data_IF_641854453001
#
_entry.id   IF_641854453001
#
_cell.length_a   1.000
_cell.length_b   1.000
_cell.length_c   1.000
_cell.angle_alpha   90.00
_cell.angle_beta   90.00
_cell.angle_gamma   90.00
#
_symmetry.space_group_name_H-M   'P 1'
#
loop_
_entity.id
_entity.type
_entity.pdbx_description
1 polymer ?
#
# COMPACT_ATOMS: atom_id res chain seq x y z
N UNK A 1 17.93 -6.78 17.36
CA UNK A 1 16.74 -5.38 18.00
C UNK A 1 15.23 -5.54 17.44
N UNK A 2 15.13 -6.31 16.11
CA UNK A 2 13.14 -6.50 16.02
C UNK A 2 13.22 -7.32 16.55
N UNK A 3 13.65 -8.64 17.46
CA UNK A 3 12.81 -9.27 18.30
C UNK A 3 12.74 -8.98 19.47
N UNK A 4 13.30 -8.34 20.22
CA UNK A 4 13.70 -7.11 21.39
C UNK A 4 12.60 -6.13 20.60
N UNK A 5 12.07 -5.58 19.84
CA UNK A 5 10.93 -4.78 19.84
C UNK A 5 9.44 -5.06 19.65
N UNK A 6 9.45 -6.07 18.72
CA UNK A 6 8.11 -6.69 19.10
C UNK A 6 7.93 -7.67 20.13
N UNK A 7 8.91 -7.67 21.13
CA UNK A 7 8.84 -8.47 22.69
C UNK A 7 8.11 -7.17 23.58
N UNK A 8 8.50 -5.97 23.19
CA UNK A 8 8.15 -5.08 23.99
C UNK A 8 7.04 -4.38 23.49
N UNK A 9 6.65 -4.10 22.44
CA UNK A 9 4.75 -4.20 22.08
C UNK A 9 4.07 -5.39 22.71
N UNK A 10 4.73 -6.27 22.84
CA UNK A 10 4.16 -7.41 23.85
C UNK A 10 3.48 -7.48 25.14
N UNK A 11 4.52 -6.80 25.44
CA UNK A 11 3.87 -6.15 26.87
C UNK A 11 3.21 -4.97 27.15
N UNK A 12 3.51 -4.03 26.10
CA UNK A 12 3.24 -2.74 25.98
C UNK A 12 1.22 -2.59 25.98
N UNK A 13 1.12 -3.74 24.60
CA UNK A 13 -0.46 -4.01 24.13
C UNK A 13 -0.93 -5.54 24.42
N UNK A 14 -1.45 -6.01 25.20
CA UNK A 14 -1.85 -7.40 25.86
C UNK A 14 -2.74 -8.01 25.05
N UNK A 15 -3.57 -7.31 24.18
CA UNK A 15 -4.56 -7.58 23.07
C UNK A 15 -4.39 -7.80 22.00
N UNK A 16 -2.85 -7.90 21.50
CA UNK A 16 -1.86 -7.70 20.51
C UNK A 16 -0.94 -8.49 20.56
N UNK A 17 -0.95 -9.26 22.04
CA UNK A 17 0.30 -9.92 22.36
C UNK A 17 0.35 -11.19 21.64
N UNK A 18 -0.87 -12.17 21.25
CA UNK A 18 -0.53 -13.50 20.98
C UNK A 18 0.02 -13.05 19.44
N UNK A 19 -0.23 -12.17 18.96
CA UNK A 19 0.08 -11.57 17.27
C UNK A 19 1.51 -11.46 17.48
N UNK A 20 1.67 -10.85 17.88
CA UNK A 20 3.70 -10.23 18.22
C UNK A 20 4.35 -11.29 18.46
N UNK A 21 3.73 -12.67 19.05
CA UNK A 21 4.38 -13.64 19.38
C UNK A 21 4.63 -14.64 18.61
N UNK A 22 3.40 -14.92 17.35
CA UNK A 22 3.43 -15.17 16.17
C UNK A 22 4.18 -14.93 15.21
N UNK A 23 4.29 -13.22 15.20
CA UNK A 23 5.28 -12.83 14.45
C UNK A 23 6.45 -12.87 14.79
N UNK A 24 7.45 -12.84 16.16
CA UNK A 24 8.25 -13.01 16.40
C UNK A 24 9.16 -14.70 16.31
N UNK A 25 7.87 -15.99 16.70
CA UNK A 25 8.41 -17.12 16.28
C UNK A 25 8.93 -17.19 15.01
N UNK A 26 7.65 -17.02 13.66
CA UNK A 26 7.97 -16.67 12.46
C UNK A 26 9.24 -15.92 12.08
N UNK A 27 9.58 -14.76 12.48
CA UNK A 27 10.87 -13.93 12.54
C UNK A 27 11.98 -14.93 12.76
N UNK A 28 12.39 -16.07 14.17
CA UNK A 28 13.24 -16.73 14.43
C UNK A 28 13.45 -17.50 13.60
N UNK A 29 12.03 -18.17 12.84
CA UNK A 29 12.06 -19.37 12.02
C UNK A 29 12.74 -18.84 11.06
N UNK A 30 12.74 -18.00 10.23
CA UNK A 30 13.05 -17.13 8.89
C UNK A 30 12.08 -17.66 8.24
N UNK A 31 10.41 -17.78 8.33
CA UNK A 31 9.50 -18.37 7.78
C UNK A 31 9.03 -17.15 7.27
N UNK A 32 9.79 -16.33 5.93
CA UNK A 32 9.21 -14.89 5.48
C UNK A 32 8.02 -14.56 4.92
N UNK A 33 7.55 -15.65 3.92
CA UNK A 33 6.37 -16.25 3.20
C UNK A 33 5.11 -16.31 4.29
N UNK A 34 5.52 -17.02 5.27
CA UNK A 34 4.15 -17.00 6.51
C UNK A 34 4.50 -15.75 7.56
N UNK A 35 5.57 -14.87 7.29
CA UNK A 35 5.55 -13.73 8.44
C UNK A 35 4.71 -12.35 7.53
N UNK A 36 4.80 -12.60 6.15
CA UNK A 36 3.78 -11.45 5.65
C UNK A 36 2.44 -11.67 5.38
N UNK A 37 2.41 -13.34 5.03
CA UNK A 37 0.92 -13.51 4.89
C UNK A 37 -0.15 -13.29 6.66
N UNK A 38 0.97 -13.72 7.71
CA UNK A 38 0.57 -12.57 8.83
C UNK A 38 0.53 -11.32 9.11
N UNK A 39 1.61 -10.85 8.75
CA UNK A 39 1.79 -9.42 8.90
C UNK A 39 0.28 -8.64 7.90
N UNK A 40 0.41 -9.35 7.32
CA UNK A 40 -0.93 -8.78 6.49
C UNK A 40 -2.39 -9.00 6.83
N UNK A 41 -2.51 -9.77 7.72
CA UNK A 41 -4.07 -10.69 8.47
C UNK A 41 -3.19 -9.16 9.84
N UNK A 42 -2.52 -8.94 10.17
CA UNK A 42 -2.28 -7.68 11.35
C UNK A 42 -2.36 -6.83 10.61
N UNK A 43 -1.83 -5.97 9.75
CA UNK A 43 -2.46 -4.58 9.51
C UNK A 43 -3.91 -4.57 9.07
N UNK A 44 -4.69 -5.78 8.90
CA UNK A 44 -6.16 -5.43 8.82
C UNK A 44 -6.76 -5.13 9.78
N UNK A 45 -6.13 -5.24 10.96
CA UNK A 45 -6.83 -5.66 12.81
C UNK A 45 -6.77 -3.78 12.92
N UNK A 46 -8.06 -3.36 13.30
CA UNK A 46 -8.39 -2.00 13.46
C UNK A 46 -7.57 -1.33 15.05
N UNK A 47 -7.76 -2.52 15.72
CA UNK A 47 -6.10 -2.05 17.05
C UNK A 47 -5.08 -1.83 16.56
N UNK A 48 -3.95 -2.38 15.84
CA UNK A 48 -3.13 -2.38 14.92
C UNK A 48 -2.81 -1.32 14.16
N UNK A 49 -4.20 -0.40 13.82
CA UNK A 49 -4.35 0.60 12.68
C UNK A 49 -3.95 1.61 13.79
N UNK A 50 -3.86 1.62 15.02
CA UNK A 50 -4.14 2.64 15.99
C UNK A 50 -2.47 3.65 16.43
N UNK A 51 -2.66 4.77 16.29
CA UNK A 51 -1.20 5.22 16.40
C UNK A 51 -0.07 5.42 15.38
N UNK A 52 1.15 5.72 15.86
CA UNK A 52 2.33 5.18 15.16
C UNK A 52 2.90 4.10 14.68
N UNK A 53 1.90 3.31 15.57
CA UNK A 53 2.26 1.63 16.09
C UNK A 53 3.37 1.05 14.45
N UNK A 54 2.17 1.08 13.45
CA UNK A 54 2.67 0.76 11.71
C UNK A 54 3.84 1.16 11.57
N UNK A 55 4.23 2.40 11.17
CA UNK A 55 4.88 2.88 10.94
C UNK A 55 6.20 2.70 12.11
N UNK A 56 6.37 2.38 12.84
CA UNK A 56 7.10 2.18 13.76
C UNK A 56 7.57 0.54 13.71
N UNK A 57 6.65 -0.16 13.17
CA UNK A 57 6.71 -1.98 13.24
C UNK A 57 7.81 -2.14 11.43
N UNK A 58 6.82 -1.01 10.37
CA UNK A 58 8.04 -1.23 9.35
C UNK A 58 8.88 -0.51 9.67
N UNK A 59 9.52 0.09 9.84
CA UNK A 59 11.09 1.09 10.07
C UNK A 59 11.90 0.03 11.04
N UNK A 60 11.10 -0.45 12.51
CA UNK A 60 12.13 -1.30 12.98
C UNK A 60 11.85 -2.93 12.43
N UNK A 61 10.95 -3.16 12.16
CA UNK A 61 10.78 -4.54 12.01
C UNK A 61 10.82 -4.94 10.32
N UNK A 62 9.92 -4.24 9.84
CA UNK A 62 10.26 -4.66 8.14
C UNK A 62 11.24 -4.57 7.65
N UNK A 63 12.05 -3.18 7.43
CA UNK A 63 13.04 -3.07 7.09
C UNK A 63 14.30 -4.38 7.12
N UNK A 64 14.21 -5.10 7.95
CA UNK A 64 15.38 -5.88 8.29
C UNK A 64 15.08 -7.04 7.64
N UNK A 65 13.90 -6.95 7.00
CA UNK A 65 13.23 -8.19 6.00
C UNK A 65 13.43 -7.78 4.52
N UNK A 66 13.25 -6.94 4.31
CA UNK A 66 12.51 -6.10 3.20
C UNK A 66 13.33 -6.79 1.65
N UNK A 67 14.59 -7.51 1.65
CA UNK A 67 15.27 -8.12 0.46
C UNK A 67 14.76 -9.13 0.98
N UNK A 68 14.06 -9.77 1.75
CA UNK A 68 14.02 -11.29 1.77
C UNK A 68 12.12 -11.37 1.59
N UNK A 69 11.64 -10.60 0.98
CA UNK A 69 9.41 -10.53 1.22
C UNK A 69 9.75 -9.98 -0.05
N UNK A 70 8.41 -10.30 -1.11
CA UNK A 70 7.83 -9.88 -2.14
C UNK A 70 7.74 -7.80 -2.12
N UNK A 71 8.79 -7.29 -2.92
CA UNK A 71 8.60 -5.51 -3.12
C UNK A 71 7.34 -5.43 -3.44
N UNK A 72 6.19 -6.15 -3.70
CA UNK A 72 4.76 -5.44 -3.79
C UNK A 72 3.90 -5.56 -2.44
N UNK A 73 4.57 -6.21 -1.71
CA UNK A 73 4.40 -6.66 -0.51
C UNK A 73 4.50 -5.49 0.35
N UNK A 74 6.01 -5.44 0.26
CA UNK A 74 6.42 -4.30 1.02
C UNK A 74 5.94 -2.71 0.74
N UNK A 75 5.70 -2.78 -0.82
CA UNK A 75 4.64 -1.64 -0.75
C UNK A 75 3.55 -1.58 -0.67
N UNK A 76 2.86 -2.69 -0.48
CA UNK A 76 1.94 -2.45 0.37
C UNK A 76 1.55 -1.78 1.66
N UNK A 77 2.44 -2.64 2.09
CA UNK A 77 2.39 -2.34 3.98
C UNK A 77 3.08 -0.35 3.75
N UNK A 78 4.10 -0.24 3.00
CA UNK A 78 4.47 1.61 3.24
C UNK A 78 3.35 1.82 2.98
N UNK A 79 2.33 1.23 2.69
CA UNK A 79 0.79 2.27 1.96
C UNK A 79 0.01 2.26 2.73
N UNK A 80 -0.49 0.98 3.96
CA UNK A 80 -1.00 1.02 4.76
C UNK A 80 -0.26 1.96 6.26
N UNK A 81 1.16 2.31 6.00
CA UNK A 81 1.58 2.90 7.43
C UNK A 81 1.69 4.18 6.87
N UNK A 82 1.59 4.56 5.74
CA UNK A 82 1.15 6.15 5.42
C UNK A 82 0.26 6.37 5.73
N UNK A 83 -1.00 5.78 5.70
CA UNK A 83 -2.23 6.46 5.70
C UNK A 83 -2.41 6.68 7.50
N UNK A 84 -1.55 6.34 8.13
CA UNK A 84 -1.70 6.33 9.99
C UNK A 84 -0.74 7.71 10.18
N UNK A 85 -0.27 8.20 9.12
CA UNK A 85 0.29 9.79 9.19
C UNK A 85 -0.82 11.03 9.45
N UNK A 86 -0.62 11.56 10.41
CA UNK A 86 -1.70 12.89 10.58
C UNK A 86 -1.55 13.69 9.36
N UNK A 87 -0.25 14.02 9.37
CA UNK A 87 0.17 14.97 8.29
C UNK A 87 0.44 14.45 7.13
N UNK A 88 0.02 14.85 5.73
CA UNK A 88 -0.38 14.46 4.29
C UNK A 88 1.13 14.39 3.89
N UNK A 89 1.71 15.65 3.96
CA UNK A 89 3.34 15.73 3.58
C UNK A 89 4.03 14.80 4.09
N UNK A 90 4.31 14.58 5.56
CA UNK A 90 5.22 13.44 6.00
C UNK A 90 4.86 12.06 5.24
N UNK A 91 3.59 11.83 5.11
CA UNK A 91 3.15 10.73 4.46
C UNK A 91 3.96 10.52 3.33
N UNK A 92 3.94 11.22 2.51
CA UNK A 92 4.37 11.42 0.66
C UNK A 92 6.05 11.36 1.03
N UNK A 93 6.30 12.37 1.85
CA UNK A 93 8.09 11.99 2.05
C UNK A 93 8.16 10.77 2.35
N UNK A 94 7.77 9.63 3.73
CA UNK A 94 7.84 8.53 3.74
C UNK A 94 7.75 7.91 2.48
N UNK A 95 6.90 7.77 1.89
CA UNK A 95 6.32 6.83 0.40
C UNK A 95 7.78 7.08 -0.91
N UNK A 96 8.09 8.46 -0.54
CA UNK A 96 9.45 8.91 -1.75
C UNK A 96 10.52 8.37 -1.14
N UNK A 97 11.31 8.23 0.05
CA UNK A 97 11.94 7.11 0.74
C UNK A 97 11.82 6.00 0.26
N UNK A 98 10.73 5.28 0.61
CA UNK A 98 10.57 3.86 0.11
C UNK A 98 10.79 4.04 -1.56
N UNK A 99 10.27 4.69 -2.38
CA UNK A 99 10.66 4.74 -3.84
C UNK A 99 12.10 4.46 -3.72
N UNK A 100 12.79 5.55 -3.60
CA UNK A 100 13.92 5.31 -3.61
C UNK A 100 14.98 4.36 -3.48
N UNK A 101 14.69 3.80 -1.99
CA UNK A 101 15.07 2.11 -1.51
C UNK A 101 14.46 1.43 -2.46
N UNK A 102 13.78 1.25 -3.09
CA UNK A 102 13.20 0.30 -4.03
C UNK A 102 13.79 0.05 -5.60
N UNK A 103 14.41 1.13 -5.45
CA UNK A 103 15.12 1.84 -6.82
C UNK A 103 16.44 1.62 -6.85
N UNK A 104 17.10 1.63 -5.09
CA UNK A 104 18.54 0.86 -4.89
C UNK A 104 18.56 -0.61 -4.93
N UNK A 105 17.42 -1.02 -4.65
CA UNK A 105 17.73 -2.44 -4.44
C UNK A 105 18.09 -3.21 -5.56
N UNK A 106 17.88 -2.40 -7.18
CA UNK A 106 18.00 -3.14 -8.32
C UNK A 106 17.27 -3.93 -8.81
N UNK A 107 16.07 -4.80 -8.27
CA UNK A 107 15.49 -5.61 -8.45
C UNK A 107 14.76 -5.67 -10.10
N UNK A 108 14.89 -6.88 -10.94
CA UNK A 108 13.81 -6.93 -11.87
C UNK A 108 12.67 -6.01 -12.13
N UNK A 109 11.90 -6.22 -11.03
CA UNK A 109 10.07 -6.09 -10.73
C UNK A 109 9.56 -5.22 -9.80
N UNK A 110 10.51 -4.16 -9.61
CA UNK A 110 10.71 -2.60 -8.76
C UNK A 110 9.81 -1.96 -9.61
N UNK A 111 9.16 -2.13 -10.79
CA UNK A 111 8.67 -0.83 -11.44
C UNK A 111 6.89 -1.41 -10.81
N UNK A 112 6.51 -2.30 -10.66
CA UNK A 112 5.08 -2.98 -10.18
C UNK A 112 4.89 -2.02 -8.61
N UNK A 113 5.65 -2.31 -7.70
CA UNK A 113 5.92 -1.49 -6.17
C UNK A 113 6.08 -0.17 -6.32
N UNK A 114 6.71 0.49 -7.25
CA UNK A 114 7.22 2.03 -7.73
C UNK A 114 5.68 2.47 -7.71
N UNK A 115 5.48 2.07 -9.09
CA UNK A 115 3.68 2.50 -9.11
C UNK A 115 2.67 2.13 -8.30
N UNK A 116 2.82 1.34 -7.67
CA UNK A 116 1.75 0.46 -6.39
C UNK A 116 1.70 2.14 -5.32
N UNK A 117 3.28 2.54 -4.90
CA UNK A 117 3.39 3.59 -4.06
C UNK A 117 3.38 4.80 -4.74
N UNK A 118 3.24 5.49 -5.92
CA UNK A 118 3.36 6.58 -6.85
C UNK A 118 1.38 6.47 -7.11
N UNK A 119 0.90 5.13 -6.88
CA UNK A 119 -0.37 5.71 -6.87
C UNK A 119 -0.83 5.84 -5.65
N UNK A 120 -0.40 5.53 -4.64
CA UNK A 120 -0.75 5.92 -2.96
C UNK A 120 -0.24 7.41 -2.92
N UNK A 121 0.93 8.05 -3.62
CA UNK A 121 1.16 9.01 -3.44
C UNK A 121 0.26 10.58 -4.21
N UNK A 122 -0.28 9.76 -4.92
CA UNK A 122 -1.02 10.54 -6.04
C UNK A 122 -2.50 10.73 -5.42
N UNK A 123 -2.90 9.57 -4.69
CA UNK A 123 -4.36 9.63 -3.97
C UNK A 123 -4.17 10.60 -3.17
N UNK A 124 -2.74 10.82 -2.04
CA UNK A 124 -2.65 12.06 -1.10
C UNK A 124 -2.87 13.17 -1.21
N UNK A 125 -1.87 12.94 -3.03
CA UNK A 125 -2.19 14.79 -3.64
C UNK A 125 -3.98 15.36 -3.98
N UNK A 126 -4.54 13.81 -4.50
CA UNK A 126 -5.74 14.14 -4.51
C UNK A 126 -6.54 15.29 -3.54
N UNK A 127 -6.79 14.00 -2.20
CA UNK A 127 -6.92 14.86 -1.28
C UNK A 127 -6.30 16.29 -0.21
N UNK A 128 -5.16 16.76 -1.37
CA UNK A 128 -4.95 18.14 -0.62
C UNK A 128 -5.85 18.90 -1.68
N UNK A 129 -5.92 18.19 -3.08
CA UNK A 129 -6.56 19.39 -4.11
C UNK A 129 -5.60 19.76 -4.95
N UNK A 130 -4.06 19.08 -5.08
CA UNK A 130 -2.98 19.25 -5.90
C UNK A 130 -3.23 18.25 -7.40
N UNK A 131 -4.51 18.93 -7.94
CA UNK A 131 -4.75 18.18 -9.07
C UNK A 131 -3.82 17.93 -10.35
N UNK A 132 -2.41 19.15 -10.21
CA UNK A 132 -1.71 18.87 -11.35
C UNK A 132 -0.46 17.68 -11.17
N UNK A 133 -0.05 17.92 -9.79
CA UNK A 133 0.85 16.34 -9.46
C UNK A 133 0.15 15.44 -9.31
N UNK A 134 -1.25 15.00 -9.20
CA UNK A 134 -1.59 13.95 -9.64
C UNK A 134 -2.00 13.76 -11.07
N UNK A 135 -1.89 14.56 -12.17
CA UNK A 135 -2.10 14.38 -13.12
C UNK A 135 -0.77 13.54 -13.45
N UNK A 136 0.18 14.38 -13.49
CA UNK A 136 1.26 14.17 -13.68
C UNK A 136 1.81 12.85 -13.36
N UNK A 137 1.84 12.21 -12.06
CA UNK A 137 1.88 10.90 -11.38
C UNK A 137 0.70 9.88 -11.84
N UNK A 138 -0.08 10.15 -12.96
CA UNK A 138 -0.70 9.42 -13.38
C UNK A 138 -0.27 9.37 -14.97
N UNK A 139 -0.27 9.95 -15.46
CA UNK A 139 0.51 9.81 -16.25
C UNK A 139 1.85 9.53 -16.45
N UNK A 140 2.90 9.73 -15.81
CA UNK A 140 3.80 9.03 -16.03
C UNK A 140 3.69 7.23 -15.27
N UNK A 141 2.69 7.42 -14.61
CA UNK A 141 2.22 6.03 -14.06
C UNK A 141 1.73 5.08 -15.41
N UNK A 142 0.70 6.04 -16.09
CA UNK A 142 0.30 4.87 -17.12
C UNK A 142 1.88 4.49 -18.22
N UNK A 143 2.74 5.49 -18.36
CA UNK A 143 3.37 5.24 -19.44
C UNK A 143 4.23 3.98 -18.73
N UNK A 144 4.77 3.92 -17.49
CA UNK A 144 5.26 2.92 -16.75
C UNK A 144 4.52 1.49 -16.92
N UNK A 145 3.26 1.46 -16.40
CA UNK A 145 2.19 0.40 -16.79
C UNK A 145 1.84 -0.13 -18.52
N UNK A 146 2.25 0.63 -19.25
CA UNK A 146 2.17 0.63 -20.53
C UNK A 146 3.35 -0.32 -21.67
N UNK A 147 4.54 0.11 -20.55
CA UNK A 147 5.79 -0.38 -20.75
C UNK A 147 6.02 -1.68 -20.21
N UNK A 148 4.95 -2.09 -18.96
CA UNK A 148 5.23 -3.48 -18.51
C UNK A 148 4.57 -4.49 -19.34
N UNK A 149 5.36 -5.95 -19.00
CA UNK A 149 4.56 -7.15 -19.31
C UNK A 149 4.51 -8.03 -18.63
N UNK A 150 3.38 -8.44 -18.00
CA UNK A 150 2.87 -9.30 -16.90
C UNK A 150 2.75 -8.79 -15.87
N UNK A 151 1.87 -7.14 -15.54
CA UNK A 151 1.38 -6.54 -14.38
C UNK A 151 0.58 -7.49 -13.36
N UNK A 152 0.91 -7.58 -12.06
CA UNK A 152 -0.36 -8.11 -11.14
C UNK A 152 -1.58 -7.56 -11.61
N UNK A 153 -2.92 -8.01 -11.23
CA UNK A 153 -4.13 -7.23 -11.36
C UNK A 153 -4.34 -6.26 -10.40
N UNK A 154 -3.68 -6.25 -9.46
CA UNK A 154 -4.21 -5.71 -8.06
C UNK A 154 -3.33 -4.25 -8.10
N UNK A 155 -2.33 -4.22 -9.43
CA UNK A 155 -1.55 -2.87 -9.30
C UNK A 155 -2.20 -2.43 -10.74
N UNK A 156 -2.80 -2.60 -11.46
CA UNK A 156 -3.86 -1.90 -12.44
C UNK A 156 -4.85 -1.29 -11.93
N UNK A 157 -5.77 -2.59 -10.89
CA UNK A 157 -6.60 -2.26 -9.78
C UNK A 157 -6.13 -0.92 -9.29
N UNK A 158 -5.77 -0.51 -8.76
CA UNK A 158 -4.67 0.49 -7.90
C UNK A 158 -4.31 1.41 -8.79
N UNK A 159 -3.90 1.95 -9.77
CA UNK A 159 -4.02 2.68 -10.94
C UNK A 159 -5.60 3.61 -11.89
N UNK A 160 -6.22 2.38 -12.28
CA UNK A 160 -7.45 2.71 -12.81
C UNK A 160 -8.21 3.51 -11.66
N UNK A 161 -8.20 2.67 -10.00
CA UNK A 161 -9.40 3.30 -8.76
C UNK A 161 -8.69 4.81 -8.42
N UNK A 162 -7.41 5.41 -9.08
CA UNK A 162 -6.88 6.65 -8.35
C UNK A 162 -7.54 7.04 -9.46
N UNK A 163 -7.30 6.96 -11.41
CA UNK A 163 -7.75 7.58 -12.02
C UNK A 163 -9.06 8.14 -12.32
N UNK A 164 -9.94 7.09 -11.73
CA UNK A 164 -11.46 7.22 -11.59
C UNK A 164 -11.57 8.31 -10.50
N UNK A 165 -10.91 8.50 -9.19
CA UNK A 165 -11.15 9.54 -8.38
C UNK A 165 -10.61 11.13 -8.66
N UNK A 166 -9.86 11.06 -9.78
CA UNK A 166 -9.02 11.77 -10.31
C UNK A 166 -9.74 12.58 -11.33
N UNK A 167 -10.57 12.04 -12.41
CA UNK A 167 -11.33 12.42 -12.99
C UNK A 167 -12.84 12.62 -12.35
N UNK A 168 -13.66 11.87 -11.60
CA UNK A 168 -14.56 12.22 -10.85
C UNK A 168 -14.06 13.74 -9.87
N UNK A 169 -12.88 13.65 -9.71
CA UNK A 169 -12.88 15.27 -8.86
C UNK A 169 -12.97 16.92 -10.27
N UNK A 170 -12.75 16.03 -11.58
CA UNK A 170 -12.86 16.97 -12.49
C UNK A 170 -14.49 17.26 -13.47
N UNK A 171 -15.22 16.40 -12.73
CA UNK A 171 -16.31 16.02 -13.01
C UNK A 171 -16.64 15.94 -14.89
N UNK A 172 -15.32 14.86 -14.76
CA UNK A 172 -15.09 14.34 -16.06
C UNK A 172 -15.94 13.07 -16.41
N UNK A 173 -17.12 12.89 -16.08
CA UNK A 173 -18.03 11.75 -15.82
C UNK A 173 -17.46 10.59 -16.48
N UNK A 174 -17.53 10.76 -17.91
CA UNK A 174 -17.40 9.43 -18.92
C UNK A 174 -15.77 9.08 -18.99
N UNK A 175 -15.22 9.70 -18.68
CA UNK A 175 -13.19 9.00 -18.30
C UNK A 175 -13.61 8.41 -16.76
N UNK A 176 -14.16 8.85 -15.66
CA UNK A 176 -14.53 8.37 -14.75
C UNK A 176 -15.02 7.26 -14.94
N UNK A 177 -16.01 6.57 -15.59
CA UNK A 177 -17.22 4.91 -15.76
C UNK A 177 -16.05 4.45 -16.10
N UNK A 178 -15.34 4.58 -17.57
CA UNK A 178 -14.26 3.84 -18.15
C UNK A 178 -13.44 3.34 -17.08
N UNK A 179 -12.83 4.51 -16.66
CA UNK A 179 -11.69 3.85 -15.15
C UNK A 179 -12.12 3.55 -14.30
N UNK A 180 -13.52 3.21 -13.73
CA UNK A 180 -14.33 3.05 -12.76
C UNK A 180 -14.96 1.13 -13.37
N UNK A 181 -14.58 0.99 -14.45
CA UNK A 181 -15.06 -0.12 -15.08
C UNK A 181 -13.65 -1.31 -15.67
N UNK A 182 -12.67 -0.42 -15.65
CA UNK A 182 -11.67 -1.32 -15.76
C UNK A 182 -10.86 -1.54 -14.30
N UNK A 183 -11.15 -0.67 -13.35
CA UNK A 183 -11.48 -0.87 -11.93
C UNK A 183 -12.04 -2.17 -11.38
N UNK A 184 -12.99 -2.64 -11.82
CA UNK A 184 -13.97 -3.80 -11.62
C UNK A 184 -13.73 -4.91 -12.47
N UNK A 185 -12.76 -4.34 -13.62
CA UNK A 185 -12.22 -5.46 -14.41
C UNK A 185 -11.39 -6.26 -14.26
N UNK A 186 -10.12 -5.74 -13.21
CA UNK A 186 -9.19 -6.29 -12.94
C UNK A 186 -8.98 -6.11 -10.93
N UNK A 187 -10.68 -6.36 -10.67
CA UNK A 187 -10.71 -6.79 -9.64
C UNK A 187 -11.59 -7.60 -9.38
N UNK A 188 -11.48 -8.65 -8.42
CA UNK A 188 -12.17 -10.04 -8.28
C UNK A 188 -13.42 -9.35 -7.52
N UNK A 189 -15.08 -9.59 -8.23
CA UNK A 189 -15.43 -9.20 -8.55
C UNK A 189 -16.35 -9.15 -6.54
N UNK A 190 -15.62 -10.67 -6.01
CA UNK A 190 -16.04 -10.92 -4.77
C UNK A 190 -15.72 -10.25 -3.44
N UNK A 191 -14.86 -9.26 -3.87
CA UNK A 191 -14.11 -8.56 -2.49
C UNK A 191 -14.82 -7.11 -2.44
N UNK A 192 -15.92 -6.88 -3.33
CA UNK A 192 -16.32 -5.20 -3.24
C UNK A 192 -17.51 -5.43 -2.48
N UNK A 193 -17.51 -4.70 -1.01
CA UNK A 193 -19.05 -4.28 -0.18
C UNK A 193 -19.93 -3.64 -0.84
N UNK A 194 -20.92 -3.87 -0.56
CA UNK A 194 -22.23 -3.08 -1.23
C UNK A 194 -22.45 -1.98 -1.05
N UNK A 195 -21.72 -1.55 -0.32
CA UNK A 195 -21.78 0.15 -0.29
C UNK A 195 -20.80 0.91 -1.00
N UNK A 196 -20.33 0.08 -1.37
CA UNK A 196 -19.41 0.61 -2.81
C UNK A 196 -19.99 0.28 -4.17
N UNK A 197 -20.77 -0.37 -3.90
CA UNK A 197 -21.93 -0.60 -5.41
C UNK A 197 -22.88 0.35 -5.54
N UNK A 198 -23.54 0.71 -4.53
CA UNK A 198 -24.40 2.25 -4.00
C UNK A 198 -23.75 3.22 -4.33
N UNK A 199 -21.97 3.93 -4.50
CA UNK A 199 -21.57 4.30 -4.91
C UNK A 199 -21.19 4.87 -6.27
N UNK A 200 -21.43 3.78 -7.01
CA UNK A 200 -21.07 3.42 -8.45
C UNK A 200 -22.04 3.59 -9.12
N UNK A 201 -23.70 3.55 -8.13
CA UNK A 201 -24.76 3.79 -8.96
C UNK A 201 -25.05 2.07 -9.38
N UNK A 202 -24.55 0.98 -9.55
CA UNK A 202 -25.05 -0.19 -10.01
C UNK A 202 -25.66 -0.97 -8.42
#
# INVERSE_FOLDING_TARGET
MALQYVEALRQARPDLADWYADLADLYQRKLWHQLTLKLDQFLQIPAAQTGDTLIQLYNNFISDFETKINLLKLAQFAVIASRQYPDKDAAITFLEGIITKLRETRELRINEPILHVKMQIAAIHLDKGNHKECKNLLEEGKTTLDGMTDVDPTVHASFYWISSQYHKSLQEFAEFYKNALLYLAYTTVGSLSESFKLGLGI
#
